data_IF_535252297095
#
_entry.id   IF_535252297095
#
_cell.length_a   1.000
_cell.length_b   1.000
_cell.length_c   1.000
_cell.angle_alpha   90.00
_cell.angle_beta   90.00
_cell.angle_gamma   90.00
#
_symmetry.space_group_name_H-M   'P 1'
#
loop_
_entity.id
_entity.type
_entity.pdbx_description
1 polymer ?
#
# COMPACT_ATOMS: atom_id res chain seq x y z
N UNK A 1 11.13 -5.28 -5.72
CA UNK A 1 10.60 -5.49 -5.04
C UNK A 1 9.76 -7.05 -5.26
N UNK A 2 9.26 -7.58 -3.77
CA UNK A 2 8.73 -8.91 -4.01
C UNK A 2 7.14 -9.27 -4.90
N UNK A 3 7.13 -9.92 -4.97
CA UNK A 3 5.76 -10.41 -6.00
C UNK A 3 4.89 -10.26 -5.20
N UNK A 4 3.06 -9.63 -5.71
CA UNK A 4 2.50 -10.02 -5.37
C UNK A 4 1.24 -10.34 -5.98
N UNK A 5 1.23 -11.92 -5.64
CA UNK A 5 -0.23 -12.61 -5.84
C UNK A 5 -1.47 -12.10 -5.19
N UNK A 6 -1.68 -13.05 -4.24
CA UNK A 6 -2.63 -12.92 -3.44
C UNK A 6 -2.05 -12.84 -1.62
N UNK A 7 -2.40 -12.28 -1.22
CA UNK A 7 -2.46 -11.94 0.25
C UNK A 7 -3.46 -12.56 1.26
N UNK A 8 -3.57 -12.60 2.29
CA UNK A 8 -4.44 -13.18 3.65
C UNK A 8 -4.05 -12.52 4.73
N UNK A 9 -4.17 -11.78 5.77
CA UNK A 9 -3.95 -11.46 6.71
C UNK A 9 -5.03 -10.43 7.53
N UNK A 10 -4.37 -10.02 8.52
CA UNK A 10 -5.50 -10.00 9.53
C UNK A 10 -5.60 -8.03 9.37
N UNK A 11 -6.88 -7.51 9.44
CA UNK A 11 -7.66 -6.59 8.57
C UNK A 11 -8.02 -5.34 9.68
N UNK A 12 -7.39 -4.32 9.83
CA UNK A 12 -7.59 -3.28 10.98
C UNK A 12 -8.31 -2.53 10.58
N UNK A 13 -9.59 -2.09 11.55
CA UNK A 13 -10.58 -1.09 10.82
C UNK A 13 -10.13 0.43 11.03
N UNK A 14 -9.47 1.13 10.46
CA UNK A 14 -9.37 2.76 10.80
C UNK A 14 -10.71 3.36 10.07
N UNK A 15 -11.58 3.78 11.19
CA UNK A 15 -12.41 4.60 10.72
C UNK A 15 -12.07 6.00 10.58
N UNK A 16 -11.53 6.23 9.58
CA UNK A 16 -10.96 8.03 9.25
C UNK A 16 -10.91 8.12 7.91
N UNK A 17 -11.35 9.64 7.62
CA UNK A 17 -11.63 9.69 6.13
C UNK A 17 -10.60 10.80 6.11
N UNK A 18 -10.31 11.23 4.57
CA UNK A 18 -9.35 12.14 4.53
C UNK A 18 -7.75 11.97 5.30
N UNK A 19 -7.24 10.60 5.60
CA UNK A 19 -6.10 10.56 5.90
C UNK A 19 -4.98 10.92 5.35
N UNK A 20 -4.55 12.11 5.71
CA UNK A 20 -3.10 12.42 4.92
C UNK A 20 -1.52 12.57 4.96
N UNK A 21 -0.99 12.44 3.96
CA UNK A 21 0.98 11.95 4.81
C UNK A 21 1.33 12.51 5.65
N UNK A 22 1.22 13.51 6.66
CA UNK A 22 1.17 14.04 8.26
C UNK A 22 1.19 12.85 9.12
N UNK A 23 -0.23 12.91 8.69
CA UNK A 23 -0.92 11.90 10.04
C UNK A 23 -0.66 10.35 9.53
N UNK A 24 -0.11 9.76 8.33
CA UNK A 24 0.46 8.53 8.31
C UNK A 24 2.06 8.38 8.70
N UNK A 25 2.62 9.75 8.61
CA UNK A 25 4.00 9.93 8.71
C UNK A 25 4.31 11.45 9.40
N UNK A 26 4.59 11.88 10.48
CA UNK A 26 4.59 13.05 10.62
C UNK A 26 6.07 13.56 10.14
N UNK A 27 6.30 14.85 9.89
CA UNK A 27 7.54 15.32 8.97
C UNK A 27 8.96 15.16 10.00
N UNK A 28 8.78 15.32 11.11
CA UNK A 28 9.68 14.78 11.94
C UNK A 28 10.62 13.58 11.86
N UNK A 29 9.81 12.57 11.31
CA UNK A 29 11.15 11.03 11.07
C UNK A 29 11.36 11.11 9.71
N UNK A 30 10.94 12.37 8.59
CA UNK A 30 11.57 12.52 7.10
C UNK A 30 13.12 13.12 7.45
N UNK A 31 13.78 13.36 8.76
CA UNK A 31 15.05 13.55 9.14
C UNK A 31 15.94 12.88 8.20
N UNK A 32 15.38 11.57 8.13
CA UNK A 32 16.09 10.05 8.44
C UNK A 32 16.55 10.20 6.75
N UNK A 33 18.15 9.32 6.76
CA UNK A 33 18.25 9.00 5.22
C UNK A 33 18.39 8.08 5.10
N UNK A 34 17.81 7.01 6.04
CA UNK A 34 17.63 5.35 5.77
C UNK A 34 16.27 4.57 4.61
N UNK A 35 16.01 3.85 4.22
CA UNK A 35 14.68 3.40 3.78
C UNK A 35 13.82 2.65 4.99
N UNK A 36 14.42 1.99 5.41
CA UNK A 36 14.01 1.36 6.94
C UNK A 36 13.80 2.15 8.00
N UNK A 37 13.66 1.46 8.89
CA UNK A 37 13.17 2.41 10.21
C UNK A 37 12.27 2.98 10.25
N UNK A 38 11.13 2.95 9.21
CA UNK A 38 9.88 4.31 9.91
C UNK A 38 8.51 3.52 10.28
N UNK A 39 8.51 2.05 10.85
CA UNK A 39 7.56 1.61 11.61
C UNK A 39 7.18 2.27 13.06
N UNK A 40 7.86 2.77 13.11
CA UNK A 40 7.66 4.24 14.63
C UNK A 40 6.98 5.04 14.15
N UNK A 41 7.35 5.49 13.10
CA UNK A 41 6.38 6.73 12.78
C UNK A 41 5.28 6.55 12.08
N UNK A 42 4.58 5.67 11.69
CA UNK A 42 3.48 5.07 11.05
C UNK A 42 2.24 4.86 12.24
N UNK A 43 1.53 6.65 11.90
CA UNK A 43 0.59 7.09 12.73
C UNK A 43 0.55 7.48 14.40
N UNK A 44 2.25 7.81 13.86
CA UNK A 44 2.79 8.25 15.59
C UNK A 44 2.18 8.87 16.51
N UNK A 45 1.73 10.07 15.93
CA UNK A 45 0.65 10.90 16.78
C UNK A 45 -0.86 9.99 17.62
N UNK A 46 -1.47 9.37 16.31
CA UNK A 46 -2.35 8.66 16.76
C UNK A 46 -2.26 7.52 17.64
N UNK A 47 -1.09 6.70 17.54
CA UNK A 47 -0.59 6.10 18.46
C UNK A 47 0.07 6.12 19.83
N UNK A 48 -0.29 7.26 20.19
CA UNK A 48 -0.22 8.01 21.45
C UNK A 48 -1.32 7.73 22.44
N UNK A 49 -2.30 7.01 21.70
CA UNK A 49 -3.45 6.73 22.21
C UNK A 49 -3.60 5.48 22.83
N UNK A 50 -3.88 4.35 23.83
CA UNK A 50 -3.92 3.38 24.18
C UNK A 50 -4.99 2.65 23.25
N UNK A 51 -5.80 3.12 22.89
CA UNK A 51 -7.20 2.82 22.22
C UNK A 51 -6.97 2.49 20.85
N UNK A 52 -6.53 3.26 20.35
CA UNK A 52 -5.79 3.36 18.85
C UNK A 52 -5.95 2.14 18.09
N UNK A 53 -6.57 1.78 17.11
CA UNK A 53 -6.66 0.26 16.47
C UNK A 53 -5.80 -0.35 16.21
N UNK A 54 -4.37 -0.13 16.33
CA UNK A 54 -3.39 -0.42 16.00
C UNK A 54 -2.18 -0.63 17.54
N UNK A 55 -2.90 -0.28 18.35
CA UNK A 55 -2.08 -0.54 19.77
C UNK A 55 -3.16 -1.76 19.87
N UNK A 56 -4.37 -2.07 19.57
CA UNK A 56 -5.02 -3.14 20.16
C UNK A 56 -4.66 -4.59 20.00
N UNK A 57 -4.38 -5.49 21.12
CA UNK A 57 -3.99 -6.88 20.43
C UNK A 57 -4.11 -7.47 19.43
N UNK A 58 -5.33 -7.58 19.31
CA UNK A 58 -6.38 -7.75 17.50
C UNK A 58 -5.72 -7.73 16.62
N UNK A 59 -5.23 -6.12 16.50
CA UNK A 59 -4.73 -5.35 15.19
C UNK A 59 -3.31 -5.04 15.15
N UNK A 60 -2.45 -5.08 16.39
CA UNK A 60 -1.12 -4.60 16.39
C UNK A 60 -0.46 -5.65 15.16
N UNK A 61 -0.55 -6.34 14.90
CA UNK A 61 0.53 -7.06 13.57
C UNK A 61 -0.75 -7.39 12.23
N UNK A 62 -1.45 -6.28 12.65
CA UNK A 62 -2.36 -6.23 11.27
C UNK A 62 -1.49 -6.32 10.08
N UNK A 63 -1.94 -6.67 8.39
CA UNK A 63 -1.45 -6.37 7.43
C UNK A 63 -1.98 -5.99 6.08
N UNK A 64 -3.41 -5.73 6.60
CA UNK A 64 -3.92 -5.41 5.40
C UNK A 64 -5.15 -4.12 6.37
N UNK A 65 -5.29 -3.12 5.64
CA UNK A 65 -5.42 -1.62 6.26
C UNK A 65 -6.97 -1.36 5.81
N UNK A 66 -7.76 -0.70 5.95
CA UNK A 66 -9.15 -0.66 6.12
C UNK A 66 -9.96 1.13 6.34
N UNK A 67 -9.03 1.62 5.09
CA UNK A 67 -9.66 2.77 5.82
C UNK A 67 -10.80 3.90 5.10
N UNK A 68 -11.28 4.37 5.96
CA UNK A 68 -12.47 5.86 4.89
C UNK A 68 -11.54 6.61 3.60
N UNK A 69 -12.68 7.00 2.87
CA UNK A 69 -12.43 7.69 1.57
C UNK A 69 -10.94 8.28 1.88
N UNK A 70 -10.74 9.72 0.60
CA UNK A 70 -9.36 10.06 0.53
C UNK A 70 -8.04 9.48 1.43
N UNK A 71 -7.97 8.56 1.51
CA UNK A 71 -7.02 7.96 2.17
C UNK A 71 -5.05 8.31 1.16
N UNK A 72 -3.92 8.76 1.98
CA UNK A 72 -2.86 9.24 1.62
C UNK A 72 -3.43 10.66 0.73
N UNK A 73 -4.16 11.48 0.90
CA UNK A 73 -4.55 13.05 0.72
C UNK A 73 -3.14 13.67 0.60
N UNK A 74 -3.42 14.75 -0.08
CA UNK A 74 -2.25 15.92 0.56
C UNK A 74 -0.59 15.69 0.03
N UNK A 75 0.64 16.34 0.96
CA UNK A 75 1.61 16.06 -0.26
C UNK A 75 2.00 14.85 -0.62
N UNK A 76 3.24 15.05 -1.84
CA UNK A 76 3.70 13.62 -2.02
C UNK A 76 5.00 13.46 -1.01
N UNK A 77 4.54 12.08 -0.44
CA UNK A 77 5.47 11.55 0.06
C UNK A 77 5.63 10.16 0.21
N UNK A 78 6.94 9.69 -0.03
CA UNK A 78 7.28 8.09 -0.33
C UNK A 78 6.99 7.73 1.24
N UNK A 79 8.02 8.14 1.89
CA UNK A 79 8.15 7.42 3.39
C UNK A 79 6.86 7.65 3.46
N UNK A 80 5.62 7.67 3.39
CA UNK A 80 3.96 7.21 3.74
C UNK A 80 3.79 6.05 3.51
N UNK A 81 4.42 5.67 2.18
CA UNK A 81 3.91 4.00 2.00
C UNK A 81 4.82 3.16 2.64
N UNK A 82 6.49 4.04 3.20
CA UNK A 82 7.34 2.60 3.91
C UNK A 82 6.86 2.69 5.08
N UNK A 83 6.65 3.77 5.53
CA UNK A 83 5.68 3.68 7.19
C UNK A 83 4.96 2.64 7.30
N UNK A 84 4.14 2.24 6.13
CA UNK A 84 2.67 1.42 6.37
C UNK A 84 3.75 -0.25 5.86
N UNK A 85 4.61 -0.10 5.01
CA UNK A 85 5.14 -1.44 4.31
C UNK A 85 6.38 -1.85 5.68
N UNK A 86 7.31 -0.58 6.15
CA UNK A 86 7.45 -1.31 7.18
C UNK A 86 7.01 -1.84 8.49
N UNK A 87 6.23 -1.61 9.10
CA UNK A 87 5.32 -1.89 9.60
C UNK A 87 4.91 -3.15 9.72
N UNK A 88 4.48 -3.64 8.42
CA UNK A 88 4.05 -4.89 7.97
C UNK A 88 2.72 -5.04 6.93
N UNK A 89 2.24 -3.82 6.66
CA UNK A 89 1.18 -3.58 5.67
C UNK A 89 1.54 -3.98 4.13
N UNK A 90 0.61 -4.86 3.96
CA UNK A 90 0.90 -5.41 1.85
C UNK A 90 -0.10 -4.38 1.19
N UNK A 91 -1.65 -4.36 2.01
CA UNK A 91 -2.31 -4.10 1.64
C UNK A 91 -3.16 -2.99 2.13
N UNK A 92 -3.57 -1.74 1.33
CA UNK A 92 -4.34 -0.96 1.58
C UNK A 92 -6.09 -0.75 1.01
N UNK A 93 -7.42 -0.25 2.34
CA UNK A 93 -8.52 -0.84 1.27
C UNK A 93 -9.09 0.50 1.63
N UNK A 94 -9.56 1.11 0.97
CA UNK A 94 -10.47 2.68 1.06
C UNK A 94 -11.25 2.93 -0.72
N UNK A 95 -12.07 3.10 -0.70
CA UNK A 95 -13.14 3.66 -1.45
C UNK A 95 -12.31 5.28 -2.33
N UNK A 96 -11.84 5.70 -2.07
CA UNK A 96 -10.49 6.39 -2.91
C UNK A 96 -9.30 6.99 -1.98
N UNK A 97 -8.38 7.00 -2.98
CA UNK A 97 -6.81 7.51 -2.54
C UNK A 97 -6.64 8.52 -3.37
N UNK A 98 -5.46 9.42 -2.61
CA UNK A 98 -4.74 10.49 -3.22
C UNK A 98 -4.40 9.89 -4.42
N UNK A 99 -3.84 10.99 -5.05
CA UNK A 99 -3.62 9.76 -6.50
C UNK A 99 -2.00 9.89 -6.62
N UNK A 100 -1.40 10.80 -6.00
CA UNK A 100 -0.01 10.34 -5.63
C UNK A 100 0.34 9.11 -4.45
N UNK A 101 -0.08 9.56 -3.33
CA UNK A 101 0.35 8.17 -2.78
C UNK A 101 -0.06 6.74 -3.40
N UNK A 102 -1.24 6.85 -4.32
CA UNK A 102 -1.55 5.40 -4.83
C UNK A 102 -0.30 5.03 -5.88
N UNK A 103 -0.69 6.06 -6.85
CA UNK A 103 1.32 6.16 -7.65
C UNK A 103 2.50 5.32 -6.74
N UNK A 104 2.57 5.67 -5.91
CA UNK A 104 3.50 5.33 -4.90
C UNK A 104 3.32 4.11 -4.53
N UNK A 105 2.41 3.73 -3.78
CA UNK A 105 1.85 2.99 -3.55
C UNK A 105 2.43 1.41 -4.29
N UNK A 106 1.99 1.43 -5.33
CA UNK A 106 2.26 0.66 -6.68
C UNK A 106 3.83 0.28 -7.00
N UNK A 107 4.13 1.75 -6.79
CA UNK A 107 6.01 1.40 -7.32
C UNK A 107 6.83 0.76 -5.82
N UNK A 108 6.22 1.27 -5.08
CA UNK A 108 7.40 0.21 -3.63
C UNK A 108 6.46 -0.89 -3.09
N UNK A 109 5.77 -1.29 -3.70
CA UNK A 109 4.88 -2.99 -3.36
C UNK A 109 3.91 -2.81 -2.08
N UNK A 110 3.63 -1.55 -2.35
CA UNK A 110 2.00 -1.77 -1.20
C UNK A 110 0.72 -1.92 -2.52
N UNK A 111 -0.11 -2.38 -2.11
CA UNK A 111 -0.99 -2.66 -3.00
C UNK A 111 -2.61 -1.85 -2.07
N UNK A 112 -3.43 -0.76 -2.98
CA UNK A 112 -4.11 0.02 -2.85
C UNK A 112 -5.28 -0.14 -3.88
N UNK A 113 -5.89 -0.66 -2.60
CA UNK A 113 -7.10 -1.68 -3.60
C UNK A 113 -8.46 -0.56 -3.19
N UNK A 114 -8.82 -0.48 -4.55
CA UNK A 114 -9.70 0.96 -3.95
C UNK A 114 -11.17 0.28 -4.32
N UNK A 115 -12.08 0.13 -3.43
CA UNK A 115 -13.37 -0.39 -3.37
C UNK A 115 -14.56 0.51 -3.86
N UNK A 116 -16.07 0.05 -3.56
CA UNK A 116 -17.06 0.69 -3.63
C UNK A 116 -17.30 0.94 -1.76
N UNK A 117 -17.38 2.28 -1.74
CA UNK A 117 -17.93 2.77 -0.30
C UNK A 117 -18.56 1.69 0.85
N UNK A 118 -19.72 1.44 0.41
CA UNK A 118 -20.17 0.16 0.54
C UNK A 118 -19.54 -1.15 1.49
N UNK A 119 -18.35 -1.43 0.55
CA UNK A 119 -17.59 -2.65 0.68
C UNK A 119 -16.98 -2.51 1.77
N UNK A 120 -16.17 -0.90 1.78
CA UNK A 120 -15.62 -0.68 3.34
C UNK A 120 -16.29 -0.78 4.16
N UNK A 121 -17.63 -0.12 4.60
CA UNK A 121 -18.27 -0.29 5.46
C UNK A 121 -18.75 -1.56 6.03
N UNK A 122 -18.90 -2.29 4.74
CA UNK A 122 -19.30 -4.12 5.42
C UNK A 122 -17.99 -4.59 6.10
N UNK A 123 -16.78 -4.27 5.33
CA UNK A 123 -15.53 -4.90 5.70
C UNK A 123 -15.23 -4.08 7.43
N UNK A 124 -15.61 -2.91 7.54
CA UNK A 124 -15.76 -2.58 9.05
C UNK A 124 -16.80 -3.17 9.84
N UNK A 125 -17.71 -3.49 9.73
CA UNK A 125 -18.54 -4.23 10.10
C UNK A 125 -18.35 -5.29 10.83
N UNK A 126 -17.81 -5.96 9.50
CA UNK A 126 -17.10 -7.72 9.86
C UNK A 126 -16.16 -7.48 10.94
N UNK A 127 -14.77 -7.09 10.69
CA UNK A 127 -14.02 -6.60 11.51
C UNK A 127 -14.33 -6.02 12.66
N UNK A 128 -15.35 -5.64 13.20
CA UNK A 128 -16.10 -4.87 14.26
C UNK A 128 -16.47 -6.09 15.17
N UNK A 129 -17.39 -6.97 14.58
CA UNK A 129 -17.84 -7.99 14.65
C UNK A 129 -16.85 -9.19 15.26
N UNK A 130 -15.34 -9.37 14.35
CA UNK A 130 -14.49 -10.18 14.64
C UNK A 130 -13.26 -9.61 14.69
N UNK A 131 -12.85 -9.57 15.88
CA UNK A 131 -11.70 -8.45 15.93
C UNK A 131 -10.40 -9.59 15.55
N UNK A 132 -9.55 -9.01 15.06
CA UNK A 132 -8.08 -10.12 14.59
C UNK A 132 -8.70 -10.85 13.16
N UNK A 133 -9.59 -10.68 12.60
CA UNK A 133 -10.05 -11.66 11.58
C UNK A 133 -9.62 -11.07 10.42
N UNK A 134 -9.12 -12.01 9.37
CA UNK A 134 -8.56 -11.70 8.14
C UNK A 134 -8.95 -11.41 7.10
N UNK A 135 -8.80 -10.79 6.36
CA UNK A 135 -9.04 -10.24 4.90
C UNK A 135 -8.02 -11.20 3.86
N UNK A 136 -8.62 -11.69 2.60
CA UNK A 136 -8.13 -12.38 1.67
C UNK A 136 -8.31 -10.97 0.71
N UNK A 137 -6.74 -11.21 -0.21
CA UNK A 137 -6.59 -9.94 -1.43
C UNK A 137 -6.02 -11.08 -2.75
N UNK A 138 -6.98 -10.72 -3.54
CA UNK A 138 -6.26 -11.77 -5.14
C UNK A 138 -6.07 -10.79 -5.58
N UNK A 139 -4.89 -10.75 -6.15
CA UNK A 139 -4.36 -9.40 -7.60
C UNK A 139 -5.02 -9.77 -8.91
N UNK A 140 -5.04 -11.46 -8.87
CA UNK A 140 -4.98 -11.77 -10.40
C UNK A 140 -6.45 -11.72 -10.46
N UNK A 141 -7.54 -12.12 -9.90
CA UNK A 141 -8.52 -11.81 -9.98
C UNK A 141 -9.44 -10.70 -9.58
N UNK A 142 -8.63 -9.89 -8.89
CA UNK A 142 -9.03 -8.41 -8.21
C UNK A 142 -10.28 -8.65 -7.47
N UNK A 143 -10.09 -9.29 -6.46
CA UNK A 143 -10.97 -9.83 -5.37
C UNK A 143 -10.47 -8.79 -4.03
N UNK A 144 -11.61 -8.87 -3.17
CA UNK A 144 -11.57 -9.02 -1.60
C UNK A 144 -12.71 -9.66 -1.08
N UNK A 145 -12.33 -10.95 0.13
CA UNK A 145 -12.54 -11.81 0.56
C UNK A 145 -13.04 -11.70 2.17
N UNK A 146 -13.96 -11.78 2.87
CA UNK A 146 -13.52 -11.87 4.06
C UNK A 146 -14.80 -12.62 4.46
N UNK A 147 -14.46 -13.16 5.81
CA UNK A 147 -15.52 -13.87 6.15
C UNK A 147 -15.90 -15.36 5.40
N UNK A 148 -16.70 -16.74 5.91
CA UNK A 148 -17.19 -17.56 5.68
C UNK A 148 -18.78 -17.75 5.29
N UNK A 149 -19.28 -18.52 4.73
CA UNK A 149 -21.00 -18.67 4.37
C UNK A 149 -21.67 -17.58 3.59
N UNK A 150 -23.12 -17.78 3.95
CA UNK A 150 -24.00 -17.03 2.95
C UNK A 150 -23.46 -15.39 3.45
N UNK A 151 -22.90 -14.98 4.37
CA UNK A 151 -22.69 -13.59 4.88
C UNK A 151 -21.43 -13.22 4.73
N UNK A 152 -20.75 -14.19 3.67
CA UNK A 152 -19.16 -14.00 3.32
C UNK A 152 -19.24 -12.56 2.44
N UNK A 153 -18.00 -11.81 2.61
CA UNK A 153 -17.58 -10.62 1.56
C UNK A 153 -16.96 -11.22 0.53
N UNK A 154 -17.47 -10.93 -0.77
CA UNK A 154 -16.81 -11.00 -1.92
C UNK A 154 -17.06 -9.87 -3.09
N UNK A 155 -16.37 -9.06 -3.37
CA UNK A 155 -16.06 -7.92 -3.78
C UNK A 155 -15.17 -7.50 -5.14
N UNK A 156 -15.28 -7.03 -5.93
CA UNK A 156 -14.06 -6.82 -6.89
C UNK A 156 -13.52 -4.90 -6.39
N UNK A 157 -11.96 -5.00 -6.62
CA UNK A 157 -11.79 -3.92 -5.99
C UNK A 157 -11.01 -3.22 -7.39
N UNK A 158 -10.28 -2.18 -7.82
CA UNK A 158 -9.95 -1.44 -8.73
C UNK A 158 -8.44 -1.47 -8.86
N UNK A 159 -7.76 -1.43 -9.94
CA UNK A 159 -6.38 -1.10 -10.18
C UNK A 159 -6.11 -0.84 -11.46
N UNK A 160 -4.80 -0.29 -11.98
CA UNK A 160 -4.60 -0.17 -13.33
C UNK A 160 -3.65 -1.24 -13.24
N UNK A 161 -4.24 -1.21 -14.90
CA UNK A 161 -3.38 -2.41 -15.46
C UNK A 161 -1.77 -2.46 -15.46
N UNK A 162 -1.33 -1.30 -15.46
CA UNK A 162 0.48 -1.49 -15.46
C UNK A 162 0.82 -1.49 -13.95
N UNK A 163 0.36 -0.79 -13.34
CA UNK A 163 0.45 -0.93 -11.29
C UNK A 163 0.23 -2.56 -10.85
N UNK A 164 -0.88 -3.31 -11.32
CA UNK A 164 -1.17 -4.62 -11.41
C UNK A 164 0.13 -5.37 -12.01
N UNK A 165 0.52 -4.76 -13.31
CA UNK A 165 1.76 -5.74 -13.41
C UNK A 165 2.82 -6.00 -12.77
N UNK A 166 3.21 -4.27 -12.42
CA UNK A 166 4.76 -4.20 -11.55
C UNK A 166 4.17 -4.86 -10.18
N UNK A 167 3.65 -4.98 -9.59
CA UNK A 167 3.01 -5.76 -8.20
C UNK A 167 3.22 -7.13 -8.85
N UNK A 168 2.89 -7.69 -10.11
CA UNK A 168 2.53 -9.35 -10.24
C UNK A 168 3.48 -10.19 -10.39
N UNK A 169 4.56 -8.72 -10.96
CA UNK A 169 6.20 -9.06 -11.37
C UNK A 169 7.00 -9.23 -10.31
N UNK A 170 6.58 -8.35 -9.33
CA UNK A 170 7.61 -7.88 -8.26
C UNK A 170 8.77 -6.73 -8.83
N UNK A 171 8.24 -5.72 -9.97
CA UNK A 171 9.25 -4.97 -10.95
C UNK A 171 9.03 -3.25 -9.82
N UNK A 172 10.07 -2.71 -9.40
CA UNK A 172 10.31 -1.91 -9.31
C UNK A 172 11.26 -0.59 -10.21
N UNK A 173 10.81 0.67 -10.03
CA UNK A 173 11.42 1.39 -11.31
C UNK A 173 12.94 0.79 -11.60
N UNK A 174 13.48 0.16 -10.75
CA UNK A 174 15.72 -0.01 -10.97
C UNK A 174 15.04 -1.41 -12.22
N UNK A 175 14.23 -2.57 -11.62
CA UNK A 175 13.97 -3.30 -12.31
C UNK A 175 13.42 -3.62 -14.19
N UNK A 176 12.53 -2.13 -13.87
CA UNK A 176 11.63 -2.12 -15.40
C UNK A 176 13.00 -1.31 -16.40
N UNK A 177 13.98 -0.10 -15.72
CA UNK A 177 14.94 -0.46 -16.41
C UNK A 177 15.90 -1.13 -17.18
N UNK A 178 15.87 -2.08 -15.70
CA UNK A 178 17.11 -3.10 -16.00
C UNK A 178 16.35 -4.46 -17.38
N UNK A 179 15.25 -4.46 -17.31
CA UNK A 179 14.12 -5.08 -18.79
C UNK A 179 14.52 -4.34 -19.87
N UNK A 180 15.35 -3.62 -19.86
CA UNK A 180 15.59 -2.89 -21.37
C UNK A 180 17.31 -2.52 -21.07
N UNK A 181 17.88 -3.42 -20.42
CA UNK A 181 19.59 -3.50 -20.73
C UNK A 181 20.13 -3.33 -22.23
N UNK A 182 19.59 -4.77 -22.82
CA UNK A 182 20.04 -5.09 -24.26
C UNK A 182 19.75 -3.88 -25.11
N UNK A 183 18.70 -3.39 -24.61
CA UNK A 183 18.67 -2.26 -25.73
C UNK A 183 19.28 -0.53 -25.55
N UNK A 184 19.43 -0.30 -24.32
CA UNK A 184 20.10 0.56 -23.73
C UNK A 184 21.48 0.43 -23.78
N UNK A 185 21.69 -0.81 -24.24
CA UNK A 185 24.02 -1.03 -24.78
C UNK A 185 23.53 -0.79 -26.03
N UNK A 186 22.73 -1.44 -26.88
CA UNK A 186 22.92 -0.92 -28.27
C UNK A 186 22.63 0.14 -29.01
N UNK A 187 21.37 1.35 -28.11
CA UNK A 187 21.82 3.03 -28.21
C UNK A 187 23.10 3.83 -27.55
N UNK A 188 23.70 3.33 -26.96
CA UNK A 188 25.19 3.25 -25.90
C UNK A 188 26.31 3.59 -27.11
N UNK A 189 25.90 2.03 -27.99
CA UNK A 189 26.81 1.44 -29.14
C UNK A 189 26.91 2.82 -30.48
N UNK A 190 26.01 2.97 -30.50
CA UNK A 190 25.61 4.22 -31.80
C UNK A 190 25.76 5.50 -31.59
N UNK A 191 25.96 5.96 -30.32
CA UNK A 191 25.69 7.16 -29.89
C UNK A 191 26.81 7.94 -29.99
N UNK A 192 26.78 9.28 -30.64
CA UNK A 192 27.51 10.15 -31.13
C UNK A 192 28.73 10.94 -29.99
N UNK A 193 29.89 10.74 -30.36
CA UNK A 193 30.97 10.57 -29.18
C UNK A 193 31.26 12.31 -28.99
N UNK A 194 30.45 13.45 -29.15
CA UNK A 194 30.15 14.35 -28.32
C UNK A 194 29.41 14.54 -27.47
N UNK A 195 28.44 13.66 -27.27
CA UNK A 195 27.46 13.47 -26.44
C UNK A 195 28.00 13.08 -24.76
N UNK A 196 27.44 13.73 -23.68
CA UNK A 196 27.85 13.12 -22.65
C UNK A 196 27.81 11.69 -22.13
N UNK A 197 28.87 11.36 -21.68
CA UNK A 197 28.80 9.77 -21.04
C UNK A 197 28.56 9.90 -19.90
N UNK A 198 27.97 8.76 -19.23
CA UNK A 198 27.70 8.51 -17.81
C UNK A 198 28.85 7.45 -17.55
N UNK A 199 29.70 8.04 -16.59
CA UNK A 199 31.19 7.31 -15.95
C UNK A 199 30.53 6.30 -14.74
#
# INVERSE_FOLDING_TARGET
MEKFTTHTGVGAPLKRSNVDTDQIIPAVYLKRVTRTGFEDGLFAAWRNDPSFVLNQDAYKNATVLVAGPDFGTGSSREHAVWALQNYGFKVVISSRFGDIFRGNSGKAGLLAAQVDEKVVQRLWDYLDDNPGASITIDLESRTVKAGDGIDAIEDSFTIDDYTRWRLLEGLDDIAITLGHADAIESYEQDRLAFKPTTV
#
